data_IF_328156660803
#
_entry.id   IF_328156660803
#
_cell.length_a   1.000
_cell.length_b   1.000
_cell.length_c   1.000
_cell.angle_alpha   90.00
_cell.angle_beta   90.00
_cell.angle_gamma   90.00
#
_symmetry.space_group_name_H-M   'P 1'
#
loop_
_entity.id
_entity.type
_entity.pdbx_description
1 polymer ?
#
# COMPACT_ATOMS: atom_id res chain seq x y z
N UNK A 1 1.18 10.05 -12.58
CA UNK A 1 0.60 9.57 -11.29
C UNK A 1 1.35 8.96 -10.36
N UNK A 2 2.58 9.01 -9.53
CA UNK A 2 3.37 7.70 -9.16
C UNK A 2 2.90 8.18 -7.81
N UNK A 3 2.14 8.05 -6.91
CA UNK A 3 2.03 8.64 -5.44
C UNK A 3 0.62 8.33 -4.98
N UNK A 4 0.78 7.10 -4.59
CA UNK A 4 -0.26 6.73 -3.90
C UNK A 4 -1.00 7.46 -2.60
N UNK A 5 -2.07 6.55 -1.71
CA UNK A 5 -2.69 6.52 -0.98
C UNK A 5 -1.90 6.73 0.31
N UNK A 6 -1.97 8.13 1.10
CA UNK A 6 -1.11 8.86 2.36
C UNK A 6 -1.55 8.38 3.56
N UNK A 7 -1.45 8.24 4.39
CA UNK A 7 -2.27 7.94 5.74
C UNK A 7 -1.33 8.14 6.85
N UNK A 8 -0.94 9.52 8.04
CA UNK A 8 -0.39 10.16 8.26
C UNK A 8 -0.36 9.54 9.88
N UNK A 9 0.36 9.02 10.82
CA UNK A 9 0.79 9.16 12.36
C UNK A 9 1.22 10.20 12.62
N UNK A 10 0.60 10.64 13.39
CA UNK A 10 0.61 12.26 13.97
C UNK A 10 1.24 13.52 12.72
N UNK A 11 2.27 13.92 13.32
CA UNK A 11 2.27 15.01 11.97
C UNK A 11 4.15 15.04 11.35
N UNK A 12 4.74 13.78 11.65
CA UNK A 12 5.87 13.27 11.41
C UNK A 12 6.09 12.04 10.27
N UNK A 13 5.10 11.16 10.64
CA UNK A 13 5.15 10.08 9.97
C UNK A 13 3.89 9.73 9.04
N UNK A 14 4.56 9.56 8.06
CA UNK A 14 2.83 8.45 6.93
C UNK A 14 3.28 7.23 6.36
N UNK A 15 1.88 6.46 5.82
CA UNK A 15 2.38 5.21 5.25
C UNK A 15 1.83 5.69 3.77
N UNK A 16 2.73 5.67 2.88
CA UNK A 16 2.25 5.59 1.50
C UNK A 16 2.58 4.19 0.69
N UNK A 17 1.63 3.78 -0.52
CA UNK A 17 1.83 2.83 -1.25
C UNK A 17 2.50 3.57 -2.94
N UNK A 18 3.11 2.73 -3.54
CA UNK A 18 3.71 3.18 -5.24
C UNK A 18 2.40 2.05 -5.68
N UNK A 19 2.45 2.47 -6.64
CA UNK A 19 1.82 0.86 -8.07
C UNK A 19 2.96 0.54 -8.88
N UNK A 20 2.55 -0.78 -8.66
CA UNK A 20 2.92 -2.01 -9.18
C UNK A 20 4.55 -1.58 -9.76
N UNK A 21 5.47 -1.89 -10.06
CA UNK A 21 6.46 -1.95 -11.10
C UNK A 21 6.28 -2.94 -12.31
N UNK A 22 7.43 -2.91 -13.14
CA UNK A 22 7.73 -3.81 -13.86
C UNK A 22 7.21 -5.12 -13.78
N UNK A 23 7.91 -5.92 -12.56
CA UNK A 23 7.50 -6.95 -12.30
C UNK A 23 6.08 -6.95 -11.33
N UNK A 24 5.52 -6.55 -11.44
CA UNK A 24 3.95 -6.12 -10.65
C UNK A 24 4.37 -6.29 -9.30
N UNK A 25 5.59 -5.63 -8.42
CA UNK A 25 5.86 -5.88 -7.47
C UNK A 25 5.16 -4.01 -6.70
N UNK A 26 4.40 -4.48 -5.49
CA UNK A 26 3.61 -2.86 -4.93
C UNK A 26 4.72 -2.53 -3.76
N UNK A 27 5.06 -2.04 -3.25
CA UNK A 27 5.59 -1.83 -1.81
C UNK A 27 4.55 -0.63 -1.23
N UNK A 28 4.84 -1.19 0.07
CA UNK A 28 4.41 -0.01 1.14
C UNK A 28 5.54 0.22 1.78
N UNK A 29 5.71 2.00 2.02
CA UNK A 29 6.28 2.63 2.64
C UNK A 29 6.18 3.49 4.03
N UNK A 30 7.06 3.13 4.71
CA UNK A 30 6.97 4.13 5.83
C UNK A 30 7.81 5.40 5.86
N UNK A 31 7.57 6.65 5.76
CA UNK A 31 8.28 7.88 5.58
C UNK A 31 8.21 8.47 6.90
N UNK A 32 9.01 9.24 7.14
CA UNK A 32 9.51 9.89 7.89
C UNK A 32 9.96 11.45 7.81
N UNK A 33 9.01 12.57 7.93
CA UNK A 33 9.27 13.47 7.13
C UNK A 33 10.53 14.32 7.75
N UNK A 34 10.99 14.41 8.93
CA UNK A 34 12.19 15.17 9.63
C UNK A 34 13.17 14.03 9.26
N UNK A 35 13.16 12.77 8.90
CA UNK A 35 14.67 12.37 9.34
C UNK A 35 15.21 12.25 7.78
N UNK A 36 13.48 12.48 7.08
CA UNK A 36 14.14 12.40 5.21
C UNK A 36 14.05 10.84 4.85
N UNK A 37 13.89 9.69 5.98
CA UNK A 37 13.78 8.67 5.52
C UNK A 37 12.53 7.71 5.24
N UNK A 38 12.70 7.02 4.26
CA UNK A 38 11.80 6.08 3.63
C UNK A 38 11.86 4.35 3.67
N UNK A 39 11.06 3.74 5.02
CA UNK A 39 11.35 2.35 4.96
C UNK A 39 10.66 1.64 4.37
N UNK A 40 11.07 0.33 3.58
CA UNK A 40 10.24 -0.39 2.99
C UNK A 40 9.35 -1.62 3.85
N UNK A 41 8.22 -1.27 3.96
CA UNK A 41 7.43 -1.95 5.02
C UNK A 41 6.69 -3.17 4.49
N UNK A 42 6.18 -3.63 3.40
CA UNK A 42 5.98 -4.66 2.45
C UNK A 42 6.16 -4.42 1.45
N UNK A 43 6.76 -5.61 0.69
CA UNK A 43 6.86 -5.42 -1.08
C UNK A 43 5.93 -6.93 -1.63
N UNK A 44 4.92 -6.34 -2.04
CA UNK A 44 3.78 -7.69 -2.35
C UNK A 44 3.38 -7.66 -3.64
N UNK A 45 3.42 -8.96 -4.22
CA UNK A 45 2.92 -8.99 -6.03
C UNK A 45 1.23 -8.54 -5.66
N UNK A 46 1.22 -7.68 -7.22
CA UNK A 46 0.23 -7.41 -7.56
C UNK A 46 -0.30 -8.41 -8.85
N UNK A 47 -1.24 -9.47 -8.83
CA UNK A 47 -1.54 -10.17 -9.94
C UNK A 47 -2.66 -9.49 -11.34
N UNK A 48 -1.97 -9.75 -12.43
CA UNK A 48 -2.49 -8.80 -13.65
C UNK A 48 -4.06 -9.23 -13.73
N UNK A 49 -4.49 -9.90 -12.82
CA UNK A 49 -6.32 -10.69 -12.83
C UNK A 49 -6.96 -9.71 -11.85
N UNK A 50 -6.06 -8.47 -11.17
CA UNK A 50 -6.79 -8.14 -10.28
C UNK A 50 -6.37 -6.12 -10.40
N UNK A 51 -6.19 -6.18 -12.46
CA UNK A 51 -6.37 -5.11 -12.93
C UNK A 51 -7.08 -4.87 -13.70
N UNK A 52 -7.53 -2.83 -13.62
CA UNK A 52 -8.42 -2.45 -14.53
C UNK A 52 -8.11 -3.05 -15.52
N UNK A 53 -9.26 -3.66 -16.46
CA UNK A 53 -9.17 -3.90 -17.84
C UNK A 53 -9.53 -3.34 -18.74
N UNK A 54 -10.75 -2.42 -18.71
CA UNK A 54 -11.23 -1.25 -19.32
C UNK A 54 -12.02 -0.46 -18.48
N UNK A 55 -12.50 0.89 -19.07
CA UNK A 55 -13.46 1.95 -18.34
C UNK A 55 -14.86 1.34 -18.04
N UNK A 56 -15.19 -0.13 -18.34
CA UNK A 56 -16.53 -0.67 -17.64
C UNK A 56 -15.90 -1.77 -16.37
N UNK A 57 -15.12 -2.28 -16.36
CA UNK A 57 -14.39 -3.16 -15.14
C UNK A 57 -13.37 -2.35 -14.59
N UNK A 58 -13.28 -1.55 -13.70
CA UNK A 58 -12.88 -0.83 -12.74
C UNK A 58 -12.36 -2.36 -11.77
N UNK A 59 -11.47 -3.16 -11.62
CA UNK A 59 -11.39 -3.89 -10.85
C UNK A 59 -9.71 -4.14 -9.83
N UNK A 60 -9.19 -2.66 -10.02
CA UNK A 60 -7.60 -2.56 -9.64
C UNK A 60 -8.09 -2.73 -8.37
N UNK A 61 -6.49 -3.10 -7.48
CA UNK A 61 -6.74 -3.62 -6.20
C UNK A 61 -5.50 -2.60 -5.75
N UNK A 62 -5.84 -1.72 -5.27
CA UNK A 62 -4.54 -0.82 -4.75
C UNK A 62 -4.43 -1.15 -3.12
N UNK A 63 -3.13 -0.54 -2.29
CA UNK A 63 -2.91 -1.05 -0.93
C UNK A 63 -3.99 -0.20 0.08
N UNK A 64 -3.93 1.35 -0.11
CA UNK A 64 -4.75 2.17 0.33
C UNK A 64 -4.24 1.66 2.06
N UNK A 65 -3.02 2.06 2.05
CA UNK A 65 -2.52 1.57 3.58
C UNK A 65 -3.30 2.61 4.75
N UNK A 66 -3.84 2.10 5.55
CA UNK A 66 -4.43 2.80 6.89
C UNK A 66 -3.71 2.24 8.23
N UNK A 67 -3.44 3.14 9.40
CA UNK A 67 -2.52 2.97 10.37
C UNK A 67 -3.63 3.04 11.49
N UNK A 68 -3.40 2.13 12.63
CA UNK A 68 -4.09 2.43 14.00
C UNK A 68 -4.03 3.58 14.47
N UNK A 69 -5.01 4.09 15.51
CA UNK A 69 -4.91 5.38 15.95
C UNK A 69 -3.63 5.41 16.95
N UNK A 70 -3.32 4.29 17.35
CA UNK A 70 -2.04 3.81 18.43
C UNK A 70 -0.62 3.41 17.57
N UNK A 71 -0.80 3.36 16.63
CA UNK A 71 0.16 3.95 15.29
C UNK A 71 1.01 1.75 15.40
N UNK A 72 0.36 1.10 16.19
CA UNK A 72 0.65 -0.31 16.30
C UNK A 72 0.61 -1.19 14.96
N UNK A 73 -0.17 -1.11 14.42
CA UNK A 73 -0.67 -2.17 13.12
C UNK A 73 -1.02 -1.00 12.18
N UNK A 74 -0.38 -1.42 10.57
CA UNK A 74 -1.04 -1.04 9.67
C UNK A 74 -1.98 -1.83 8.52
N UNK A 75 -2.94 -1.62 8.16
CA UNK A 75 -4.15 -2.44 7.49
C UNK A 75 -3.68 -1.62 5.75
N UNK A 76 -4.26 -2.95 5.09
CA UNK A 76 -3.93 -2.63 3.56
C UNK A 76 -4.91 -3.76 3.07
N UNK A 77 -4.93 -3.54 1.63
CA UNK A 77 -5.58 -4.45 0.60
C UNK A 77 -4.81 -5.20 0.12
N UNK A 78 -4.74 -6.36 -0.57
CA UNK A 78 -3.34 -7.51 -1.04
C UNK A 78 -4.77 -8.08 -1.62
N UNK A 79 -4.58 -8.57 -3.17
CA UNK A 79 -4.58 -9.78 -3.67
C UNK A 79 -3.80 -10.69 -3.58
N UNK A 80 -2.51 -10.34 -3.21
CA UNK A 80 -0.96 -11.56 -2.93
C UNK A 80 -1.93 -13.01 -3.34
N UNK A 81 -2.36 -13.68 -2.10
CA UNK A 81 -2.87 -15.06 -1.81
C UNK A 81 -3.78 -15.40 -3.00
N UNK A 82 -4.03 -14.52 -4.15
CA UNK A 82 -4.84 -14.86 -5.45
C UNK A 82 -6.45 -14.68 -4.78
N UNK A 83 -6.87 -13.84 -4.16
CA UNK A 83 -7.93 -13.16 -3.29
C UNK A 83 -8.13 -12.00 -3.04
N UNK A 84 -8.27 -10.62 -3.16
CA UNK A 84 -8.25 -9.56 -2.42
C UNK A 84 -9.14 -9.82 -1.05
N UNK A 85 -8.04 -9.40 -0.51
CA UNK A 85 -8.37 -9.85 1.29
C UNK A 85 -7.35 -8.28 1.84
N UNK A 86 -8.22 -8.41 3.01
CA UNK A 86 -7.44 -6.90 4.07
C UNK A 86 -6.85 -7.66 4.82
N UNK A 87 -5.25 -7.45 4.49
CA UNK A 87 -4.37 -7.94 5.80
C UNK A 87 -3.88 -7.10 6.85
N UNK A 88 -3.36 -7.34 7.73
CA UNK A 88 -3.13 -6.26 9.00
C UNK A 88 -1.71 -6.73 9.11
N UNK A 89 -1.05 -5.82 10.10
CA UNK A 89 1.05 -6.27 9.78
C UNK A 89 1.02 -5.32 11.20
N UNK A 90 1.65 -5.92 11.91
CA UNK A 90 2.29 -5.03 13.32
C UNK A 90 3.33 -3.96 12.36
N UNK A 91 3.41 -2.82 13.18
CA UNK A 91 4.61 -1.73 12.79
C UNK A 91 5.60 -1.81 13.67
#
# INVERSE_FOLDING_TARGET
NSYGHQNFIGDITFFTDIYPDRNRMVKLYKVNVLKKEAIIMAYLYSPKKFQTRDFREHIACDLHPRVSPNGHYVCFDSPRTGKRSLCVMKI
#
